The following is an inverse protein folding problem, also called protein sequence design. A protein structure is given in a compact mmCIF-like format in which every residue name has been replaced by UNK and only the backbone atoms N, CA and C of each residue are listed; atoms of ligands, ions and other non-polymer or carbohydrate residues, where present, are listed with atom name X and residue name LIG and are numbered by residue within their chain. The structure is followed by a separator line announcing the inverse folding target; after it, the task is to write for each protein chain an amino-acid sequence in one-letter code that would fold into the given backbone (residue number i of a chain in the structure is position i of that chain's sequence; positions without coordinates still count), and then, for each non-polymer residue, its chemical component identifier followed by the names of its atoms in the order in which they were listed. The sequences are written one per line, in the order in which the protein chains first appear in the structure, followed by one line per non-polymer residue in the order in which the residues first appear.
data_IF_263392694307
#
_entry.id   IF_263392694307
#
_cell.length_a   1.000
_cell.length_b   1.000
_cell.length_c   1.000
_cell.angle_alpha   90.00
_cell.angle_beta   90.00
_cell.angle_gamma   90.00
#
_symmetry.space_group_name_H-M   'P 1'
#
loop_
_entity.id
_entity.type
_entity.pdbx_description
1 polymer ?
#
# COMPACT_ATOMS: atom_id res chain seq x y z
N UNK A 1 8.36 17.19 2.36
CA UNK A 1 8.16 16.46 1.30
C UNK A 1 6.91 16.58 1.34
N UNK A 2 6.15 16.82 0.25
CA UNK A 2 4.83 17.16 -0.34
C UNK A 2 3.48 15.50 0.33
N UNK A 3 3.51 15.63 1.51
CA UNK A 3 2.73 14.18 1.82
C UNK A 3 1.13 14.44 0.68
N UNK A 4 1.19 13.56 -0.71
CA UNK A 4 0.40 13.76 -1.28
C UNK A 4 -0.60 13.25 -0.77
N UNK A 5 -0.68 11.69 0.22
CA UNK A 5 -1.78 11.51 1.12
C UNK A 5 -0.84 11.17 2.19
N UNK A 6 -2.09 10.86 2.98
CA UNK A 6 -1.46 10.51 4.61
C UNK A 6 -1.12 8.97 4.59
N UNK A 7 -0.22 8.40 4.46
CA UNK A 7 0.38 7.09 4.74
C UNK A 7 -0.23 6.06 6.33
N UNK A 8 -0.03 6.92 7.16
CA UNK A 8 -0.42 6.28 8.23
C UNK A 8 -2.48 6.32 8.01
N UNK A 9 -2.79 6.50 7.82
CA UNK A 9 -4.54 6.53 7.71
C UNK A 9 -4.19 5.33 6.49
N UNK A 10 -3.69 5.26 5.64
CA UNK A 10 -4.09 4.26 4.83
C UNK A 10 -3.69 2.84 5.06
N UNK A 11 -2.51 3.08 5.79
CA UNK A 11 -1.88 1.74 6.38
C UNK A 11 -3.37 1.26 8.12
N UNK A 12 -3.66 2.08 8.36
CA UNK A 12 -4.85 2.10 8.89
C UNK A 12 -5.95 1.64 8.71
N UNK A 13 -6.58 1.86 7.40
CA UNK A 13 -7.35 1.73 6.65
C UNK A 13 -7.10 -0.28 6.34
N UNK A 14 -6.06 -0.18 5.69
CA UNK A 14 -5.88 -1.33 5.11
C UNK A 14 -5.42 -2.60 6.41
N UNK A 15 -4.85 -2.76 7.05
CA UNK A 15 -4.87 -3.54 8.33
C UNK A 15 -5.43 -3.69 9.25
N UNK A 16 -6.02 -2.15 10.00
CA UNK A 16 -6.62 -2.51 11.08
C UNK A 16 -8.24 -2.49 10.79
N UNK A 17 -8.71 -1.39 10.06
CA UNK A 17 -9.93 -1.60 9.20
C UNK A 17 -10.53 -3.08 8.89
N UNK A 18 -10.09 -3.44 7.38
CA UNK A 18 -9.90 -4.08 6.42
C UNK A 18 -9.30 -5.52 6.68
N UNK A 19 -8.36 -5.49 7.61
CA UNK A 19 -7.82 -6.88 7.79
C UNK A 19 -6.87 -7.13 6.20
N UNK A 20 -6.54 -6.35 5.62
CA UNK A 20 -5.94 -6.84 4.17
C UNK A 20 -5.35 -8.54 4.03
N UNK A 21 -4.41 -8.49 4.87
CA UNK A 21 -3.72 -9.66 5.37
C UNK A 21 -4.14 -11.00 4.87
N UNK A 22 -5.66 -10.99 5.47
CA UNK A 22 -6.86 -12.08 4.98
C UNK A 22 -6.93 -12.38 3.49
N UNK A 23 -6.92 -11.32 2.70
CA UNK A 23 -6.70 -11.62 1.54
C UNK A 23 -6.06 -13.03 0.96
N UNK A 24 -4.51 -12.95 1.44
CA UNK A 24 -3.81 -14.18 1.04
C UNK A 24 -4.11 -15.76 1.77
N UNK A 25 -5.43 -15.68 2.64
CA UNK A 25 -6.56 -16.86 2.88
C UNK A 25 -6.63 -17.58 2.01
N UNK A 26 -7.28 -16.90 0.80
CA UNK A 26 -7.92 -17.05 -0.05
C UNK A 26 -7.01 -17.64 -1.15
N UNK A 27 -7.51 -18.47 -2.16
CA UNK A 27 -6.58 -19.63 -2.75
C UNK A 27 -6.62 -18.70 -4.08
N UNK A 28 -7.33 -17.23 -4.36
CA UNK A 28 -6.98 -16.45 -5.60
C UNK A 28 -5.77 -15.58 -5.01
N UNK A 29 -5.28 -15.22 -4.22
CA UNK A 29 -4.32 -14.39 -3.88
C UNK A 29 -3.34 -15.34 -2.60
N UNK A 30 -3.36 -16.25 -3.02
CA UNK A 30 -2.53 -17.11 -1.95
C UNK A 30 -0.79 -17.15 -2.25
N UNK A 31 -0.11 -16.11 -3.60
CA UNK A 31 0.87 -16.37 -3.85
C UNK A 31 1.27 -14.72 -3.64
N UNK A 32 0.45 -14.13 -2.85
CA UNK A 32 0.70 -12.51 -2.27
C UNK A 32 0.88 -12.92 -0.89
N UNK A 33 1.75 -12.11 -0.24
CA UNK A 33 2.11 -11.76 0.76
C UNK A 33 1.70 -9.98 1.38
N UNK A 34 1.44 -10.39 2.92
CA UNK A 34 1.71 -8.66 3.66
C UNK A 34 2.79 -7.35 3.07
N UNK A 35 4.16 -8.41 3.01
CA UNK A 35 5.48 -7.86 2.47
C UNK A 35 5.18 -7.21 1.41
N UNK A 36 4.56 -7.70 0.32
CA UNK A 36 4.41 -7.76 -0.81
C UNK A 36 3.37 -6.29 -1.12
N UNK A 37 2.49 -6.12 -0.27
CA UNK A 37 1.87 -4.64 -0.07
C UNK A 37 2.75 -3.92 0.36
N UNK A 38 2.84 -3.98 1.44
CA UNK A 38 4.10 -2.51 1.48
C UNK A 38 4.95 -2.25 0.78
N UNK A 39 5.64 -3.16 0.18
CA UNK A 39 6.69 -2.74 -0.71
C UNK A 39 5.81 -1.92 -1.96
N UNK A 40 4.23 -2.46 -2.32
CA UNK A 40 3.84 -2.25 -3.32
C UNK A 40 3.34 -0.56 -2.94
N UNK A 41 2.72 -0.30 -1.70
CA UNK A 41 2.73 1.34 -1.42
C UNK A 41 3.93 2.03 -1.35
N UNK A 42 5.03 1.62 -1.12
CA UNK A 42 6.20 2.18 -1.15
C UNK A 42 6.69 2.36 -2.80
N UNK A 43 6.54 1.93 -3.31
CA UNK A 43 6.73 1.92 -4.61
C UNK A 43 5.94 3.04 -5.46
N UNK A 44 4.65 2.61 -5.07
CA UNK A 44 3.39 3.67 -5.43
C UNK A 44 3.73 5.36 -5.09
N UNK A 45 4.05 5.43 -3.85
CA UNK A 45 4.71 6.56 -3.59
C UNK A 45 5.76 7.24 -3.98
N UNK A 46 6.83 6.48 -4.30
CA UNK A 46 7.69 7.12 -5.13
C UNK A 46 7.40 7.27 -6.45
N UNK A 47 6.89 6.75 -7.18
CA UNK A 47 6.38 6.80 -8.46
C UNK A 47 5.57 8.18 -8.30
N UNK A 48 4.49 8.17 -7.17
CA UNK A 48 3.52 9.35 -7.24
C UNK A 48 4.75 10.57 -7.04
N UNK A 49 5.58 11.09 -6.04
CA UNK A 49 6.98 12.04 -6.43
C UNK A 49 7.47 11.97 -7.83
N UNK A 50 8.09 11.13 -8.42
CA UNK A 50 8.83 11.23 -9.36
C UNK A 50 8.28 11.56 -10.97
N UNK A 51 7.10 10.79 -10.92
CA UNK A 51 6.25 10.88 -12.14
C UNK A 51 5.16 11.75 -12.49
N UNK A 52 4.56 12.15 -10.60
CA UNK A 52 3.31 12.90 -10.85
C UNK A 52 3.21 14.34 -10.27
N UNK A 53 4.40 14.67 -9.82
CA UNK A 53 4.60 15.67 -8.93
C UNK A 53 5.17 17.10 -9.52
N UNK A 54 4.72 18.32 -9.74
CA UNK A 54 4.95 19.31 -10.69
C UNK A 54 6.51 19.53 -10.67
N UNK A 55 7.80 19.60 -10.93
CA UNK A 55 9.04 20.33 -10.70
C UNK A 55 9.18 20.85 -10.33
#
# INVERSE_FOLDING_TARGET
MPHIYNRRDLTFQLYEVLDVEKLCQSPHYQDHSADIFEQLIDLVERMAEELFQPH
#
